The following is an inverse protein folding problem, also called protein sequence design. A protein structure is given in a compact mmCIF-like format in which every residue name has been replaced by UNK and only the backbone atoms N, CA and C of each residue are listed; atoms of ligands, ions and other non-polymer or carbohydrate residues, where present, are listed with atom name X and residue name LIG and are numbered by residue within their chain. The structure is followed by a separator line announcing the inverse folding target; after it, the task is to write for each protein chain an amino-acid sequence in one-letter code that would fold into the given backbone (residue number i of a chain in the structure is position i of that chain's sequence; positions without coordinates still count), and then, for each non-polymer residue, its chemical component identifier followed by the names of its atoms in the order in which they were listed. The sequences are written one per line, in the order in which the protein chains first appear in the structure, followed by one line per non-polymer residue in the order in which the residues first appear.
data_IF_587398381331
#
_entry.id   IF_587398381331
#
_cell.length_a   1.000
_cell.length_b   1.000
_cell.length_c   1.000
_cell.angle_alpha   90.00
_cell.angle_beta   90.00
_cell.angle_gamma   90.00
#
_symmetry.space_group_name_H-M   'P 1'
#
loop_
_entity.id
_entity.type
_entity.pdbx_description
1 polymer ?
#
# COMPACT_ATOMS: atom_id res chain seq x y z
N UNK A 1 19.77 8.90 -12.39
CA UNK A 1 19.20 7.80 -12.72
C UNK A 1 19.78 6.45 -12.23
N UNK A 2 18.65 5.86 -11.36
CA UNK A 2 18.60 4.38 -10.77
C UNK A 2 19.09 3.61 -12.32
N UNK A 3 20.00 3.05 -12.35
CA UNK A 3 20.43 1.77 -12.95
C UNK A 3 19.06 0.76 -13.55
N UNK A 4 18.62 0.50 -14.56
CA UNK A 4 17.33 -0.46 -14.92
C UNK A 4 17.02 -1.42 -14.28
N UNK A 5 18.67 -2.36 -13.90
CA UNK A 5 18.99 -3.26 -12.81
C UNK A 5 18.37 -3.01 -11.36
N UNK A 6 18.62 -1.64 -10.90
CA UNK A 6 18.27 -1.25 -9.56
C UNK A 6 17.01 -1.37 -9.26
N UNK A 7 16.28 -1.02 -10.47
CA UNK A 7 14.61 -0.61 -10.49
C UNK A 7 14.24 -2.18 -10.07
N UNK A 8 14.63 -2.90 -10.91
CA UNK A 8 14.18 -4.56 -11.20
C UNK A 8 14.44 -4.99 -9.66
N UNK A 9 15.64 -5.01 -9.18
CA UNK A 9 15.68 -5.40 -7.51
C UNK A 9 15.06 -5.10 -6.48
N UNK A 10 14.77 -3.44 -6.28
CA UNK A 10 13.63 -2.67 -5.51
C UNK A 10 12.54 -3.63 -6.03
N UNK A 11 12.12 -3.51 -7.42
CA UNK A 11 10.70 -3.93 -7.63
C UNK A 11 10.61 -5.62 -6.80
N UNK A 12 12.02 -6.55 -7.47
CA UNK A 12 11.97 -7.50 -7.17
C UNK A 12 11.75 -7.75 -5.14
N UNK A 13 12.48 -7.31 -4.77
CA UNK A 13 12.85 -7.09 -3.10
C UNK A 13 11.11 -6.78 -2.68
N UNK A 14 10.45 -5.55 -3.20
CA UNK A 14 9.22 -4.90 -2.51
C UNK A 14 8.38 -6.09 -2.81
N UNK A 15 8.02 -6.84 -3.72
CA UNK A 15 7.34 -7.72 -4.10
C UNK A 15 7.20 -8.78 -3.19
N UNK A 16 8.43 -9.85 -3.21
CA UNK A 16 8.80 -10.90 -2.52
C UNK A 16 8.12 -10.67 -0.80
N UNK A 17 8.96 -9.66 -0.35
CA UNK A 17 9.15 -9.25 1.32
C UNK A 17 7.56 -8.20 1.46
N UNK A 18 7.18 -7.05 1.20
CA UNK A 18 6.42 -6.15 1.74
C UNK A 18 5.46 -6.99 0.90
N UNK A 19 4.96 -7.11 -0.22
CA UNK A 19 3.64 -7.31 -0.92
C UNK A 19 3.13 -9.51 -0.32
N UNK A 20 4.12 -10.49 -0.85
CA UNK A 20 3.78 -11.25 -0.50
C UNK A 20 4.27 -11.76 0.40
N UNK A 21 5.44 -12.02 1.60
CA UNK A 21 5.03 -12.32 2.87
C UNK A 21 4.70 -11.39 3.86
N UNK A 22 5.07 -10.36 3.78
CA UNK A 22 4.76 -9.18 5.10
C UNK A 22 3.28 -9.48 4.75
N UNK A 23 2.42 -8.67 4.09
CA UNK A 23 1.19 -8.95 3.84
C UNK A 23 -0.06 -9.97 4.20
N UNK A 24 0.83 -11.14 3.56
CA UNK A 24 0.21 -12.34 3.75
C UNK A 24 0.58 -13.36 4.91
N UNK A 25 1.41 -12.81 5.95
CA UNK A 25 1.76 -13.34 7.15
C UNK A 25 0.72 -14.06 8.17
N UNK A 26 0.80 -14.99 8.53
CA UNK A 26 2.04 -16.19 8.50
C UNK A 26 1.25 -17.06 7.03
N UNK A 27 0.54 -17.20 6.61
CA UNK A 27 -0.33 -17.84 5.68
C UNK A 27 0.65 -17.97 4.15
N UNK A 28 1.26 -16.98 3.73
CA UNK A 28 2.18 -16.94 2.33
C UNK A 28 3.50 -17.67 2.66
N UNK A 29 3.95 -17.25 3.96
CA UNK A 29 4.95 -18.22 4.43
C UNK A 29 4.80 -19.48 4.18
N UNK A 30 3.99 -20.13 4.99
CA UNK A 30 3.44 -21.67 5.03
C UNK A 30 3.21 -22.07 3.83
N UNK A 31 2.78 -21.27 2.70
CA UNK A 31 2.37 -21.77 1.31
C UNK A 31 3.75 -21.81 0.73
N UNK A 32 4.36 -20.57 0.88
CA UNK A 32 5.79 -20.73 0.22
C UNK A 32 6.37 -21.32 0.39
N UNK A 33 6.71 -21.93 1.35
CA UNK A 33 7.70 -23.50 2.23
C UNK A 33 7.20 -24.64 1.34
N UNK A 34 5.92 -24.68 1.10
CA UNK A 34 5.12 -25.88 0.94
C UNK A 34 4.90 -26.31 -0.28
N UNK A 35 4.92 -24.78 -1.28
CA UNK A 35 5.30 -24.98 -2.47
C UNK A 35 5.99 -25.84 -3.79
N UNK A 36 7.26 -26.27 -3.32
CA UNK A 36 7.60 -27.34 -3.34
C UNK A 36 7.29 -28.35 -3.91
N UNK A 37 6.27 -28.81 -3.19
CA UNK A 37 6.01 -29.93 -2.75
C UNK A 37 4.20 -29.95 -3.32
N UNK A 38 3.97 -29.11 -3.23
CA UNK A 38 2.23 -29.27 -3.61
C UNK A 38 2.23 -28.48 -5.09
N UNK A 39 2.42 -27.41 -5.18
CA UNK A 39 2.83 -26.99 -6.65
C UNK A 39 2.74 -27.64 -7.61
N UNK A 40 3.10 -28.84 -8.00
CA UNK A 40 3.46 -29.85 -9.03
C UNK A 40 2.32 -30.49 -9.33
N UNK A 41 1.55 -30.58 -8.64
CA UNK A 41 -0.29 -31.15 -9.08
C UNK A 41 -0.64 -30.62 -10.21
N UNK A 42 -1.31 -31.71 -11.38
CA UNK A 42 -1.96 -30.98 -12.12
C UNK A 42 -3.36 -29.93 -12.19
N UNK A 43 -3.87 -30.02 -11.01
CA UNK A 43 -4.71 -28.71 -11.24
C UNK A 43 -4.13 -27.86 -10.53
N UNK A 44 -3.43 -27.64 -10.19
CA UNK A 44 -2.23 -26.55 -9.44
C UNK A 44 -1.49 -25.76 -10.25
N UNK A 45 -0.67 -26.40 -11.69
CA UNK A 45 -0.26 -25.51 -12.66
C UNK A 45 -0.94 -24.87 -13.16
N UNK A 46 -1.71 -24.31 -13.52
CA UNK A 46 -2.09 -23.44 -14.55
C UNK A 46 -2.88 -22.11 -13.16
N UNK A 47 -2.40 -22.27 -11.74
CA UNK A 47 -2.09 -21.07 -11.05
C UNK A 47 -1.04 -20.36 -10.46
N UNK A 48 0.05 -22.02 -10.98
CA UNK A 48 1.71 -22.02 -10.69
C UNK A 48 2.05 -20.60 -11.59
N UNK A 49 2.07 -21.16 -13.08
CA UNK A 49 2.04 -20.60 -14.13
C UNK A 49 1.71 -19.46 -14.37
N UNK A 50 0.14 -19.11 -14.04
CA UNK A 50 -0.04 -17.82 -13.96
C UNK A 50 0.78 -16.77 -12.91
N UNK A 51 0.68 -17.11 -11.46
CA UNK A 51 1.31 -16.28 -10.80
C UNK A 51 2.59 -15.85 -10.66
N UNK A 52 3.06 -16.99 -11.49
CA UNK A 52 5.09 -16.85 -11.87
C UNK A 52 5.01 -15.74 -13.08
N UNK A 53 3.85 -15.80 -14.31
CA UNK A 53 3.91 -15.16 -14.90
C UNK A 53 3.57 -13.46 -14.48
N UNK A 54 2.58 -13.42 -13.72
CA UNK A 54 2.28 -12.33 -13.28
C UNK A 54 3.06 -11.73 -12.69
N UNK A 55 4.13 -12.57 -11.45
CA UNK A 55 5.21 -12.08 -10.87
C UNK A 55 6.17 -11.41 -11.60
N UNK A 56 6.84 -12.41 -12.82
CA UNK A 56 7.65 -11.85 -13.47
C UNK A 56 7.53 -10.49 -14.22
N UNK A 57 6.45 -10.20 -14.68
CA UNK A 57 5.52 -9.54 -15.65
C UNK A 57 5.94 -7.90 -14.59
N UNK A 58 5.20 -8.21 -13.50
CA UNK A 58 4.91 -6.54 -12.73
C UNK A 58 6.36 -6.68 -12.35
N UNK A 59 7.20 -7.56 -11.97
CA UNK A 59 8.52 -6.93 -11.02
C UNK A 59 9.87 -6.72 -12.44
N UNK A 60 9.45 -7.54 -13.88
CA UNK A 60 10.51 -7.18 -14.76
C UNK A 60 10.65 -6.00 -15.69
N UNK A 61 8.64 -6.15 -16.20
CA UNK A 61 8.71 -5.27 -17.52
C UNK A 61 8.26 -4.04 -16.66
N UNK A 62 7.31 -3.83 -15.82
CA UNK A 62 6.83 -2.80 -14.79
C UNK A 62 7.72 -2.66 -13.48
N UNK A 63 8.81 -2.24 -13.18
CA UNK A 63 9.13 -2.00 -11.75
C UNK A 63 8.99 -0.94 -11.14
N UNK A 64 8.58 -0.04 -11.68
CA UNK A 64 8.02 1.38 -11.05
C UNK A 64 6.57 1.24 -10.66
N UNK A 65 5.67 0.57 -11.76
CA UNK A 65 4.18 0.30 -11.09
C UNK A 65 4.40 -0.62 -10.51
N UNK A 66 5.11 -1.08 -9.71
CA UNK A 66 5.15 -2.49 -9.31
C UNK A 66 5.40 -1.86 -7.61
N UNK A 67 6.54 -0.75 -7.56
CA UNK A 67 7.14 -0.18 -6.34
C UNK A 67 5.81 0.19 -5.93
N UNK A 68 4.94 1.05 -6.68
CA UNK A 68 3.96 2.20 -5.92
C UNK A 68 2.45 1.59 -6.51
N UNK A 69 2.47 0.44 -5.80
CA UNK A 69 1.45 -0.54 -5.46
C UNK A 69 0.99 -1.48 -6.67
N UNK A 70 1.08 -1.25 -7.76
CA UNK A 70 0.31 -2.02 -8.95
C UNK A 70 0.51 -3.64 -8.82
N UNK A 71 1.63 -4.17 -8.26
CA UNK A 71 1.90 -5.33 -7.62
C UNK A 71 0.70 -5.94 -6.92
N UNK A 72 0.26 -4.75 -6.24
CA UNK A 72 -0.22 -5.28 -4.63
C UNK A 72 -1.80 -5.75 -5.48
N UNK A 73 -2.68 -5.23 -6.33
CA UNK A 73 -3.34 -5.92 -6.94
C UNK A 73 -3.73 -6.47 -7.75
N UNK A 74 -2.08 -6.96 -8.46
CA UNK A 74 -2.07 -7.83 -9.02
C UNK A 74 -1.93 -9.22 -8.53
N UNK A 75 -1.36 -8.98 -7.46
CA UNK A 75 -1.34 -10.23 -6.38
C UNK A 75 -2.05 -11.19 -6.13
N UNK A 76 -3.22 -10.88 -6.44
CA UNK A 76 -4.54 -11.76 -6.08
C UNK A 76 -4.17 -13.08 -6.14
N UNK A 77 -3.47 -13.66 -7.83
CA UNK A 77 -3.31 -15.17 -8.29
C UNK A 77 -2.14 -15.83 -7.51
N UNK A 78 -1.40 -15.24 -7.05
CA UNK A 78 -0.07 -15.55 -6.15
C UNK A 78 -0.86 -15.83 -4.44
N UNK A 79 -1.25 -14.83 -3.99
CA UNK A 79 -1.52 -15.33 -2.92
C UNK A 79 -2.79 -15.90 -2.55
N UNK A 80 -3.77 -16.50 -3.85
CA UNK A 80 -4.59 -17.34 -4.07
C UNK A 80 -3.54 -19.14 -4.06
N UNK A 81 -2.88 -18.80 -4.60
CA UNK A 81 -2.03 -19.97 -4.78
C UNK A 81 -0.96 -20.26 -3.46
N UNK A 82 -0.90 -19.17 -3.03
CA UNK A 82 0.05 -19.71 -1.54
C UNK A 82 -1.50 -19.92 -0.04
N UNK A 83 -2.70 -19.55 -0.75
CA UNK A 83 -3.18 -19.92 0.37
C UNK A 83 -3.78 -21.24 0.22
N UNK A 84 -3.74 -21.97 -1.41
CA UNK A 84 -4.25 -22.99 -1.49
C UNK A 84 -3.01 -24.27 -0.90
N UNK A 85 -2.00 -23.89 -1.28
CA UNK A 85 -0.76 -24.45 -1.10
C UNK A 85 -0.32 -24.31 0.28
N UNK A 86 -0.91 -23.42 1.36
CA UNK A 86 -1.01 -23.84 2.77
C UNK A 86 -1.75 -24.55 3.39
N UNK A 87 -3.10 -24.32 2.40
CA UNK A 87 -3.77 -25.06 3.05
C UNK A 87 -3.78 -27.14 3.04
N UNK A 88 -2.96 -27.23 1.76
CA UNK A 88 -2.70 -28.41 1.46
C UNK A 88 -1.46 -28.73 2.10
N UNK A 89 -0.85 -28.07 2.88
CA UNK A 89 0.29 -28.67 4.00
C UNK A 89 -0.27 -28.47 5.08
N UNK A 90 -1.21 -27.52 5.60
CA UNK A 90 -2.01 -27.93 7.28
C UNK A 90 -2.89 -29.53 6.96
N UNK A 91 -3.25 -29.66 5.65
CA UNK A 91 -3.92 -31.19 5.65
C UNK A 91 -3.11 -31.98 5.53
N UNK A 92 -2.01 -31.76 4.94
CA UNK A 92 -1.17 -33.51 5.29
C UNK A 92 -0.81 -33.08 6.54
N UNK A 93 -0.41 -32.39 6.88
CA UNK A 93 0.06 -32.08 8.40
C UNK A 93 -0.74 -32.70 9.08
N UNK A 94 -1.96 -32.09 9.15
CA UNK A 94 -3.18 -33.22 9.99
C UNK A 94 -3.43 -34.51 9.86
N UNK A 95 -2.95 -35.35 8.92
CA UNK A 95 -3.14 -36.59 8.11
C UNK A 95 -1.73 -36.80 8.76
N UNK A 96 -0.63 -36.66 8.66
CA UNK A 96 0.70 -37.27 9.31
C UNK A 96 0.71 -37.46 11.33
N UNK A 97 -0.37 -36.15 11.60
CA UNK A 97 -0.30 -36.17 13.04
C UNK A 97 -1.46 -37.31 13.34
N UNK A 98 -2.18 -37.18 12.36
CA UNK A 98 -3.28 -38.40 12.77
C UNK A 98 -2.98 -39.65 12.73
N UNK A 99 -2.17 -40.21 12.15
CA UNK A 99 -1.82 -41.45 11.54
C UNK A 99 -0.27 -41.71 12.39
N UNK A 100 0.23 -40.47 13.23
CA UNK A 100 1.22 -40.86 14.30
C UNK A 100 0.45 -40.55 15.56
N UNK A 101 -1.02 -39.89 15.82
CA UNK A 101 -1.60 -40.33 17.09
C UNK A 101 -2.77 -41.60 16.82
N UNK A 102 -2.45 -42.23 15.75
CA UNK A 102 -3.75 -43.74 15.38
C UNK A 102 -5.19 -43.13 15.75
N UNK A 103 -5.35 -41.76 15.29
CA UNK A 103 -6.67 -41.29 15.16
C UNK A 103 -7.83 -41.94 14.23
N UNK A 104 -8.63 -42.73 14.86
CA UNK A 104 -9.19 -43.29 13.99
C UNK A 104 -10.56 -43.29 13.61
N UNK A 105 -10.89 -42.08 13.72
CA UNK A 105 -12.17 -41.35 13.19
C UNK A 105 -11.68 -40.14 12.53
N UNK A 106 -11.83 -39.74 11.83
CA UNK A 106 -11.60 -38.83 10.82
C UNK A 106 -12.06 -37.13 11.85
N UNK A 107 -11.09 -36.58 11.90
CA UNK A 107 -11.38 -35.38 12.86
C UNK A 107 -12.54 -34.37 12.10
N UNK A 108 -13.37 -34.59 12.03
CA UNK A 108 -14.09 -33.77 11.63
C UNK A 108 -14.72 -32.52 12.10
N UNK A 109 -14.22 -32.48 12.95
CA UNK A 109 -14.44 -30.74 14.20
C UNK A 109 -13.53 -29.99 14.04
N UNK A 110 -12.16 -30.75 13.21
CA UNK A 110 -11.12 -29.52 13.77
C UNK A 110 -11.32 -27.88 12.55
N UNK A 111 -11.66 -28.75 11.09
CA UNK A 111 -12.05 -27.60 9.90
C UNK A 111 -13.23 -26.63 10.54
N UNK A 112 -14.57 -27.00 11.08
CA UNK A 112 -15.38 -25.95 11.51
C UNK A 112 -14.84 -25.41 12.69
N UNK A 113 -13.93 -25.61 13.57
CA UNK A 113 -13.30 -25.08 14.82
C UNK A 113 -12.21 -23.97 14.41
N UNK A 114 -11.75 -24.78 13.03
CA UNK A 114 -10.29 -23.51 12.60
C UNK A 114 -11.20 -22.34 11.71
N UNK A 115 -11.90 -22.85 11.35
CA UNK A 115 -13.16 -21.58 10.44
C UNK A 115 -13.65 -20.79 11.54
N UNK A 116 -14.24 -21.09 12.34
CA UNK A 116 -15.15 -20.74 13.61
C UNK A 116 -13.81 -19.77 13.78
N UNK A 117 -12.34 -20.51 14.66
CA UNK A 117 -11.60 -19.11 14.98
C UNK A 117 -11.00 -18.34 13.67
N UNK A 118 -10.85 -18.62 12.81
CA UNK A 118 -10.27 -17.37 11.96
C UNK A 118 -11.36 -16.40 11.73
N UNK A 119 -12.87 -16.99 11.38
CA UNK A 119 -14.20 -16.00 11.69
C UNK A 119 -14.15 -14.63 12.82
N UNK A 120 -14.09 -15.34 14.13
CA UNK A 120 -13.91 -14.63 15.29
C UNK A 120 -12.75 -13.41 15.18
N UNK A 121 -11.42 -14.34 14.86
CA UNK A 121 -9.84 -13.45 14.98
C UNK A 121 -10.53 -12.18 14.06
N UNK A 122 -10.94 -12.13 12.40
CA UNK A 122 -11.07 -11.88 11.71
C UNK A 122 -12.31 -10.39 12.32
N UNK A 123 -13.33 -10.79 12.85
CA UNK A 123 -14.01 -9.98 13.21
C UNK A 123 -13.81 -9.63 14.43
N UNK A 124 -13.24 -9.78 15.69
CA UNK A 124 -12.78 -8.96 16.39
C UNK A 124 -11.68 -8.43 16.43
N UNK A 125 -10.93 -8.55 15.35
CA UNK A 125 -9.13 -8.24 15.76
C UNK A 125 -8.90 -7.49 14.12
N UNK A 126 -8.94 -8.04 12.56
CA UNK A 126 -8.87 -7.52 11.88
C UNK A 126 -10.21 -6.15 11.21
N UNK A 127 -11.24 -6.09 11.54
CA UNK A 127 -12.48 -5.58 11.50
C UNK A 127 -12.30 -4.39 12.08
N UNK A 128 -11.77 -4.25 13.54
CA UNK A 128 -12.00 -3.03 14.08
C UNK A 128 -10.83 -2.27 13.97
N UNK A 129 -9.31 -3.10 13.60
CA UNK A 129 -8.32 -2.33 13.42
C UNK A 129 -8.34 -1.41 11.94
N UNK A 130 -9.32 -2.01 10.51
CA UNK A 130 -9.28 -1.67 9.56
C UNK A 130 -10.21 -0.34 9.77
N UNK A 131 -10.97 -0.73 10.62
CA UNK A 131 -12.17 0.27 10.92
C UNK A 131 -11.59 1.88 11.81
N UNK A 132 -11.00 1.45 12.98
CA UNK A 132 -9.85 2.33 13.67
C UNK A 132 -8.67 3.69 13.02
N UNK A 133 -8.46 2.70 11.61
CA UNK A 133 -7.26 3.30 10.46
C UNK A 133 -8.35 3.89 9.52
N UNK A 134 -9.39 3.91 9.17
CA UNK A 134 -10.27 4.63 8.70
C UNK A 134 -10.16 5.92 9.11
N UNK A 135 -11.04 5.74 10.57
CA UNK A 135 -11.71 7.11 11.38
C UNK A 135 -10.33 7.61 11.35
N UNK A 136 -8.78 7.17 11.81
CA UNK A 136 -7.82 7.83 11.52
C UNK A 136 -7.49 8.72 10.92
N UNK A 137 -7.62 8.20 9.38
CA UNK A 137 -7.14 8.97 8.16
C UNK A 137 -8.60 9.82 7.86
N UNK A 138 -9.75 9.64 8.60
CA UNK A 138 -10.90 10.43 8.19
C UNK A 138 -10.26 11.92 8.92
N UNK A 139 -10.22 11.93 10.32
CA UNK A 139 -9.40 12.57 11.64
C UNK A 139 -8.29 13.43 10.98
N UNK A 140 -7.92 12.84 10.20
CA UNK A 140 -6.17 13.57 10.06
C UNK A 140 -6.69 14.47 8.74
N UNK A 141 -7.27 14.27 7.51
CA UNK A 141 -7.98 14.55 6.59
C UNK A 141 -8.79 16.24 6.84
N UNK A 142 -10.06 15.99 7.98
CA UNK A 142 -10.19 16.55 8.70
C UNK A 142 -10.18 17.75 9.28
N UNK A 143 -8.71 17.62 9.90
CA UNK A 143 -7.79 18.42 10.79
C UNK A 143 -6.85 19.14 9.65
N UNK A 144 -6.52 18.62 8.30
CA UNK A 144 -5.75 19.62 7.90
C UNK A 144 -6.58 20.65 7.12
N UNK A 145 -7.93 20.55 6.69
CA UNK A 145 -8.63 20.94 5.80
C UNK A 145 -9.06 22.11 6.99
N UNK A 146 -9.12 21.98 8.49
CA UNK A 146 -9.43 23.09 9.24
C UNK A 146 -7.77 23.84 9.34
N UNK A 147 -6.36 23.30 9.77
CA UNK A 147 -5.04 23.67 9.35
C UNK A 147 -5.12 25.07 8.05
N UNK A 148 -5.35 24.27 7.41
CA UNK A 148 -5.24 24.97 5.64
C UNK A 148 -6.29 25.87 5.27
N UNK A 149 -7.33 25.94 6.16
CA UNK A 149 -8.15 27.31 6.31
C UNK A 149 -7.82 28.51 6.55
N UNK A 150 -7.10 27.87 8.29
CA UNK A 150 -6.34 28.74 9.20
C UNK A 150 -5.22 29.61 9.04
N UNK A 151 -4.49 29.29 7.98
CA UNK A 151 -3.20 29.32 7.59
C UNK A 151 -3.88 29.82 6.16
N UNK A 152 -5.05 30.56 5.44
CA UNK A 152 -5.62 31.03 4.22
C UNK A 152 -5.40 30.23 3.24
N UNK A 153 -5.54 29.21 3.30
CA UNK A 153 -4.95 28.69 1.94
C UNK A 153 -6.12 27.02 1.72
N UNK A 154 -7.45 27.50 2.08
CA UNK A 154 -8.88 26.51 2.24
C UNK A 154 -8.26 25.37 0.97
N UNK A 155 -9.03 24.11 1.26
CA UNK A 155 -9.13 23.37 -0.29
C UNK A 155 -10.21 23.35 -0.79
N UNK A 156 -10.29 23.96 -2.15
CA UNK A 156 -11.27 23.99 -3.15
C UNK A 156 -11.83 23.26 -3.99
N UNK A 157 -13.21 22.98 -3.99
CA UNK A 157 -13.94 21.76 -4.83
C UNK A 157 -13.18 21.71 -5.92
N UNK A 158 -13.49 23.49 -6.78
CA UNK A 158 -13.02 23.61 -7.96
C UNK A 158 -11.34 23.43 -8.74
N UNK A 159 -10.31 23.23 -7.87
CA UNK A 159 -8.99 23.11 -7.64
C UNK A 159 -8.32 22.02 -7.57
N UNK A 160 -7.49 20.99 -8.61
CA UNK A 160 -6.53 19.93 -8.18
C UNK A 160 -5.98 20.56 -7.17
N UNK A 161 -5.42 18.97 -6.09
CA UNK A 161 -4.37 18.95 -5.04
C UNK A 161 -3.54 17.93 -5.11
N UNK A 162 -2.30 17.91 -5.26
CA UNK A 162 -1.32 17.42 -5.96
C UNK A 162 -1.13 16.69 -4.01
N UNK A 163 -1.27 15.41 -4.23
CA UNK A 163 -0.69 14.47 -3.22
C UNK A 163 -0.26 13.28 -3.28
N UNK A 164 0.37 12.18 -2.20
CA UNK A 164 0.76 11.28 -2.52
C UNK A 164 -0.17 10.26 -1.78
N UNK A 165 -1.08 10.66 -1.83
CA UNK A 165 -2.76 9.70 -1.14
C UNK A 165 -4.10 10.55 -1.94
N UNK A 166 -4.08 10.65 -2.91
CA UNK A 166 -5.04 11.28 -4.12
C UNK A 166 -6.60 10.54 -3.74
N UNK A 167 -6.52 9.63 -3.76
CA UNK A 167 -7.78 8.76 -3.59
C UNK A 167 -8.41 9.00 -1.59
N UNK A 168 -6.91 8.95 -0.81
CA UNK A 168 -8.13 9.59 0.68
C UNK A 168 -8.35 11.13 0.99
N UNK A 169 -7.37 11.53 0.03
CA UNK A 169 -7.96 13.17 -0.14
C UNK A 169 -9.29 13.56 -0.82
N UNK A 170 -9.41 12.95 -1.58
CA UNK A 170 -10.19 13.24 -2.45
C UNK A 170 -11.64 12.94 -2.16
N UNK A 171 -11.74 11.50 -1.91
CA UNK A 171 -12.89 11.06 -0.97
C UNK A 171 -13.11 11.25 0.71
N UNK A 172 -12.48 11.96 1.32
CA UNK A 172 -12.94 12.28 2.47
C UNK A 172 -13.29 13.84 2.34
N UNK A 173 -12.42 14.32 1.84
CA UNK A 173 -12.81 16.21 1.51
C UNK A 173 -13.38 16.43 0.18
N UNK A 174 -13.45 15.85 -0.73
CA UNK A 174 -14.78 15.84 -2.21
C UNK A 174 -13.74 17.15 -2.94
N UNK A 175 -12.71 17.05 -2.84
CA UNK A 175 -11.50 17.93 -3.46
C UNK A 175 -10.82 16.60 -4.68
N UNK A 176 -10.80 17.82 -5.91
CA UNK A 176 -9.63 17.38 -7.09
C UNK A 176 -8.77 16.56 -6.63
N UNK A 177 -8.26 15.14 -6.14
CA UNK A 177 -6.58 15.19 -6.22
C UNK A 177 -5.58 14.42 -7.48
N UNK A 178 -4.70 15.10 -7.46
CA UNK A 178 -4.10 14.12 -8.17
C UNK A 178 -2.54 13.72 -7.91
N UNK A 179 -2.09 12.64 -8.36
CA UNK A 179 -0.62 11.78 -7.77
C UNK A 179 0.17 13.18 -7.66
N UNK A 180 1.02 12.72 -6.79
CA UNK A 180 2.37 13.27 -6.39
C UNK A 180 3.51 12.14 -7.18
N UNK A 181 3.63 12.63 -8.41
CA UNK A 181 4.57 11.70 -8.82
C UNK A 181 6.18 11.81 -8.13
N UNK A 182 6.53 10.58 -8.46
CA UNK A 182 8.24 10.48 -7.64
C UNK A 182 9.42 11.03 -9.07
N UNK A 183 9.09 11.78 -9.13
CA UNK A 183 9.66 12.59 -10.29
C UNK A 183 10.40 14.27 -9.40
N UNK A 184 11.06 14.92 -10.77
CA UNK A 184 12.22 15.88 -9.76
C UNK A 184 10.83 17.30 -9.73
N UNK A 185 11.04 18.09 -9.24
CA UNK A 185 10.34 19.18 -8.75
C UNK A 185 10.12 20.04 -9.81
N UNK A 186 10.71 19.97 -10.71
CA UNK A 186 10.32 20.64 -12.03
C UNK A 186 8.85 19.85 -12.98
N UNK A 187 9.16 18.84 -12.49
CA UNK A 187 7.89 17.82 -12.96
C UNK A 187 6.35 17.86 -12.27
N UNK A 188 6.84 18.48 -11.12
CA UNK A 188 5.55 18.54 -9.83
C UNK A 188 5.11 19.70 -10.82
N UNK A 189 5.94 20.51 -10.89
CA UNK A 189 5.60 21.98 -11.52
C UNK A 189 4.80 22.17 -12.73
N UNK A 190 5.21 21.08 -13.56
CA UNK A 190 4.54 21.28 -15.07
C UNK A 190 3.51 20.30 -15.09
N UNK A 191 3.06 19.10 -13.91
CA UNK A 191 2.42 18.57 -14.12
C UNK A 191 0.94 20.13 -12.98
N UNK A 192 1.20 20.21 -12.15
CA UNK A 192 0.51 21.68 -11.68
C UNK A 192 0.08 22.67 -12.80
N UNK A 193 0.83 22.91 -13.66
CA UNK A 193 0.69 24.24 -14.70
C UNK A 193 -0.18 23.40 -15.71
N UNK A 194 -0.31 22.02 -15.72
CA UNK A 194 -1.05 21.41 -17.24
C UNK A 194 -2.66 21.30 -16.06
N UNK A 195 -2.31 21.40 -15.35
CA UNK A 195 -3.61 21.13 -14.37
C UNK A 195 -4.43 22.75 -13.62
N UNK A 196 -5.39 23.59 -14.71
CA UNK A 196 -5.34 24.92 -13.98
C UNK A 196 -5.93 24.89 -12.56
N UNK A 197 -5.02 25.91 -12.19
CA UNK A 197 -5.53 26.63 -10.49
C UNK A 197 -5.05 25.26 -9.48
N UNK A 198 -3.92 24.67 -9.68
CA UNK A 198 -3.45 23.31 -8.87
C UNK A 198 -2.13 24.69 -8.28
N UNK A 199 -2.42 24.37 -6.91
CA UNK A 199 -1.60 25.82 -6.22
C UNK A 199 -1.07 25.12 -4.93
N UNK A 200 -1.61 23.84 -3.99
CA UNK A 200 -1.22 23.30 -3.45
C UNK A 200 -0.56 21.70 -3.82
N UNK A 201 0.40 21.66 -2.46
CA UNK A 201 0.69 19.92 -2.54
C UNK A 201 0.89 19.36 -1.21
N UNK A 202 0.08 18.33 -0.86
CA UNK A 202 -0.12 17.78 0.00
C UNK A 202 1.05 16.99 -0.02
N UNK A 203 2.00 16.67 1.27
CA UNK A 203 2.95 15.16 1.61
C UNK A 203 2.66 14.68 2.64
N UNK A 204 2.07 13.68 3.07
CA UNK A 204 1.75 13.04 4.25
C UNK A 204 2.83 11.79 4.64
N UNK A 205 3.72 11.83 6.02
CA UNK A 205 4.62 11.00 6.07
C UNK A 205 6.18 11.33 5.60
N UNK A 206 6.93 10.79 6.32
CA UNK A 206 8.08 10.63 6.01
C UNK A 206 9.02 10.08 4.81
N UNK A 207 8.40 8.98 4.57
CA UNK A 207 9.07 8.12 3.68
C UNK A 207 8.58 7.80 2.13
N UNK A 208 7.38 8.46 1.75
CA UNK A 208 7.22 8.12 0.84
C UNK A 208 8.26 8.83 -0.63
N UNK A 209 8.85 7.85 -0.99
CA UNK A 209 9.73 8.50 -2.27
C UNK A 209 10.84 8.96 -1.52
N UNK A 210 11.21 10.16 -2.60
CA UNK A 210 12.04 11.28 -2.87
C UNK A 210 11.21 12.92 -2.04
N UNK A 211 10.19 12.51 -1.80
CA UNK A 211 9.15 14.04 -0.60
C UNK A 211 9.38 13.79 0.46
N UNK A 212 9.42 14.60 1.24
CA UNK A 212 9.12 16.01 1.31
C UNK A 212 10.53 16.36 0.72
N UNK A 213 11.77 15.94 1.07
CA UNK A 213 12.85 16.05 1.18
C UNK A 213 13.60 17.06 -0.23
N UNK A 214 12.80 15.93 -1.54
CA UNK A 214 13.29 17.14 -2.75
C UNK A 214 13.07 18.41 -2.99
N UNK A 215 12.23 19.11 -1.98
CA UNK A 215 11.87 20.27 -2.47
C UNK A 215 12.65 21.01 -1.13
N UNK A 216 13.16 20.34 -0.37
CA UNK A 216 14.16 21.11 0.89
C UNK A 216 15.55 21.03 0.11
N UNK A 217 15.98 20.13 -1.28
CA UNK A 217 17.37 19.62 -1.35
C UNK A 217 17.77 20.73 -2.95
N UNK A 218 16.85 22.04 -2.90
CA UNK A 218 17.19 23.15 -3.74
C UNK A 218 17.60 22.63 -5.32
N UNK A 219 16.79 21.04 -5.38
CA UNK A 219 16.97 20.74 -7.10
C UNK A 219 15.92 21.54 -8.17
N UNK A 220 16.63 21.64 -9.55
CA UNK A 220 15.46 21.90 -10.15
C UNK A 220 14.11 21.93 -10.41
N UNK A 221 13.65 23.52 -9.98
CA UNK A 221 12.33 23.23 -10.03
C UNK A 221 11.57 23.58 -8.43
N UNK A 222 12.44 23.31 -7.74
CA UNK A 222 12.29 23.41 -5.97
C UNK A 222 11.68 24.78 -5.65
N UNK A 223 12.25 25.58 -6.06
CA UNK A 223 12.09 27.21 -5.39
C UNK A 223 10.95 27.68 -5.96
N UNK A 224 10.17 26.50 -6.80
CA UNK A 224 8.67 26.59 -7.10
C UNK A 224 7.53 26.41 -5.32
N UNK A 225 8.28 25.92 -4.74
CA UNK A 225 7.66 25.12 -3.93
C UNK A 225 7.73 26.11 -2.55
N UNK A 226 6.48 26.68 -1.99
CA UNK A 226 7.22 27.20 -0.28
C UNK A 226 6.24 26.77 0.26
N UNK A 227 6.48 26.32 1.37
CA UNK A 227 6.25 24.94 2.30
C UNK A 227 5.15 26.44 3.26
N UNK A 228 4.18 25.88 3.39
CA UNK A 228 2.94 26.65 4.43
C UNK A 228 2.81 25.70 5.64
N UNK A 229 3.53 26.70 7.04
CA UNK A 229 3.64 26.31 7.73
C UNK A 229 2.07 26.32 8.60
N UNK A 230 1.75 25.18 8.70
CA UNK A 230 0.60 24.43 9.52
C UNK A 230 0.64 24.64 11.19
N UNK A 231 -0.47 24.77 11.76
CA UNK A 231 -0.57 25.69 13.09
C UNK A 231 -0.69 24.04 13.73
N UNK A 232 0.59 23.76 14.27
CA UNK A 232 0.95 22.93 15.26
C UNK A 232 0.58 22.65 16.65
N UNK A 233 -0.42 23.73 17.09
CA UNK A 233 -0.69 23.94 18.40
C UNK A 233 -2.21 23.35 18.39
N UNK A 234 -2.12 22.10 19.58
CA UNK A 234 -3.96 22.12 20.21
C UNK A 234 -3.76 20.84 19.74
N UNK A 235 -5.13 19.96 19.54
CA UNK A 235 -5.41 18.84 19.42
C UNK A 235 -5.42 18.18 18.03
N UNK A 236 -4.89 18.83 16.77
CA UNK A 236 -4.19 18.24 16.00
C UNK A 236 -2.98 18.10 15.49
N UNK A 237 -2.35 18.67 16.10
CA UNK A 237 -0.91 18.41 15.93
C UNK A 237 -0.25 17.21 16.23
N UNK A 238 -0.97 16.33 16.55
CA UNK A 238 -0.53 14.99 16.80
C UNK A 238 -0.88 14.35 15.53
N UNK A 239 -1.93 14.85 14.74
CA UNK A 239 -2.44 14.01 13.86
C UNK A 239 -1.52 14.44 12.17
N UNK A 240 -1.41 15.95 12.72
CA UNK A 240 -1.05 16.83 11.10
C UNK A 240 1.35 16.60 11.15
N UNK A 241 1.23 15.49 12.08
CA UNK A 241 2.83 15.45 12.49
C UNK A 241 3.48 15.39 11.73
N UNK A 242 3.22 14.16 10.43
CA UNK A 242 3.89 13.99 9.35
C UNK A 242 3.21 14.68 8.25
N UNK A 243 2.65 15.80 8.10
CA UNK A 243 1.62 16.30 7.28
C UNK A 243 2.72 17.69 6.88
N UNK A 244 3.42 17.64 5.73
CA UNK A 244 4.35 19.00 4.80
C UNK A 244 3.37 19.27 4.07
N UNK A 245 3.03 20.69 3.76
CA UNK A 245 1.84 21.38 3.00
C UNK A 245 2.96 22.27 2.31
N UNK A 246 3.18 22.61 0.50
CA UNK A 246 3.59 23.61 -0.09
C UNK A 246 2.77 24.14 -0.99
N UNK A 247 3.03 25.04 -0.69
CA UNK A 247 2.24 26.26 -2.26
C UNK A 247 3.41 26.30 -3.15
N UNK A 248 2.68 26.36 -4.18
CA UNK A 248 3.07 26.76 -5.99
C UNK A 248 3.47 28.18 -5.98
N UNK A 249 4.38 28.64 -6.23
CA UNK A 249 4.70 30.16 -6.50
C UNK A 249 4.78 30.75 -7.65
N UNK A 250 5.53 29.68 -8.31
CA UNK A 250 6.17 30.03 -10.25
C UNK A 250 4.55 29.96 -10.91
N UNK A 251 4.59 31.19 -12.01
CA UNK A 251 3.27 31.17 -12.49
C UNK A 251 2.92 29.62 -13.81
#
# INVERSE_FOLDING_TARGET
MPRLLELRLIGFAHNLFNVLVLLGMPISVIGLAALPWFGRGHAIRPLVVFSALTFTITTLVFPVSTTWGTFLHAAGAIHVLLIVTCLLALDWLIAAVGVRRSWTRPVAWLAPVLTVFGAVLFSLVALPAFGAGSRDTQSHYAALAVALRDTGAPLDAQHPVITNFPIWLAETLRVPSLALPDEPAASVASLAAAFRGTSLVVVDGEDEGRYPTAFDSGEPGAACFRELPLDMTGASASLLADTRVFRLVCP
#
